data_IF_881433537035
#
_entry.id   IF_881433537035
#
_cell.length_a   1.000
_cell.length_b   1.000
_cell.length_c   1.000
_cell.angle_alpha   90.00
_cell.angle_beta   90.00
_cell.angle_gamma   90.00
#
_symmetry.space_group_name_H-M   'P 1'
#
loop_
_entity.id
_entity.type
_entity.pdbx_description
1 polymer ?
#
# COMPACT_ATOMS: atom_id res chain seq x y z
N UNK A 1 -8.93 18.93 11.96
CA UNK A 1 -7.66 18.27 12.18
C UNK A 1 -6.91 18.13 10.88
N UNK A 2 -5.57 18.36 10.73
CA UNK A 2 -4.69 18.17 9.18
C UNK A 2 -5.14 16.81 9.47
N UNK A 3 -4.67 16.46 7.90
CA UNK A 3 -4.89 14.66 7.67
C UNK A 3 -3.23 15.01 7.19
N UNK A 4 -2.32 13.54 7.97
CA UNK A 4 -0.86 13.53 7.65
C UNK A 4 -0.96 11.57 7.33
N UNK A 5 -0.23 11.17 6.72
CA UNK A 5 -0.02 9.98 6.12
C UNK A 5 1.22 9.25 7.26
N UNK A 6 0.66 8.00 7.64
CA UNK A 6 1.38 7.06 8.90
C UNK A 6 2.76 7.08 8.60
N UNK A 7 3.47 6.96 9.33
CA UNK A 7 4.81 6.83 8.76
C UNK A 7 5.13 5.37 9.11
N UNK A 8 4.72 4.62 9.03
CA UNK A 8 5.24 3.35 8.26
C UNK A 8 4.53 3.16 6.90
N UNK A 9 3.44 4.14 6.33
CA UNK A 9 3.11 4.78 4.85
C UNK A 9 4.58 5.01 4.11
N UNK A 10 4.91 6.39 4.44
CA UNK A 10 5.86 7.09 4.53
C UNK A 10 6.49 6.19 4.08
N UNK A 11 7.24 5.76 5.25
CA UNK A 11 9.17 4.55 5.17
C UNK A 11 8.08 3.76 3.67
N UNK A 12 7.34 3.08 3.70
CA UNK A 12 7.24 1.93 2.51
C UNK A 12 7.62 2.72 0.82
N UNK A 13 7.15 4.02 0.92
CA UNK A 13 6.66 4.70 -0.15
C UNK A 13 8.55 5.32 -0.21
N UNK A 14 8.92 5.87 0.47
CA UNK A 14 10.29 6.33 0.63
C UNK A 14 11.15 5.22 -0.29
N UNK A 15 11.42 3.40 0.59
CA UNK A 15 11.78 2.58 0.14
C UNK A 15 11.49 2.22 -1.28
N UNK A 16 10.46 2.52 -1.51
CA UNK A 16 9.81 2.07 -3.44
C UNK A 16 10.40 3.12 -4.44
N UNK A 17 10.90 4.27 -3.42
CA UNK A 17 11.12 5.50 -4.10
C UNK A 17 12.67 5.40 -4.64
N UNK A 18 13.36 4.71 -3.34
CA UNK A 18 14.80 4.22 -3.49
C UNK A 18 14.91 3.36 -4.76
N UNK A 19 14.37 2.74 -4.92
CA UNK A 19 15.03 1.46 -5.10
C UNK A 19 14.29 1.65 -6.86
N UNK A 20 13.25 2.22 -6.92
CA UNK A 20 12.71 2.49 -8.07
C UNK A 20 12.43 3.85 -8.34
N UNK A 21 13.42 4.94 -8.81
CA UNK A 21 13.87 6.10 -8.83
C UNK A 21 12.98 6.77 -10.06
N UNK A 22 12.59 5.90 -11.10
CA UNK A 22 12.30 6.68 -12.07
C UNK A 22 10.99 5.95 -12.84
N UNK A 23 10.13 5.40 -11.36
CA UNK A 23 8.54 5.48 -11.62
C UNK A 23 8.00 6.08 -12.09
N UNK A 24 6.72 6.14 -12.62
CA UNK A 24 5.48 6.75 -13.06
C UNK A 24 4.88 7.62 -11.50
N UNK A 25 4.30 7.94 -11.41
CA UNK A 25 3.43 8.25 -10.27
C UNK A 25 2.59 8.84 -10.80
N UNK A 26 1.55 8.76 -11.75
CA UNK A 26 0.50 9.19 -12.30
C UNK A 26 -0.82 8.33 -11.41
N UNK A 27 -0.37 7.32 -10.97
CA UNK A 27 -1.55 6.70 -10.19
C UNK A 27 -1.60 6.67 -8.40
N UNK A 28 -0.38 7.69 -8.09
CA UNK A 28 -0.01 7.89 -6.99
C UNK A 28 -0.93 8.23 -6.39
N UNK A 29 -1.42 8.19 -4.46
CA UNK A 29 -1.99 9.08 -3.63
C UNK A 29 -1.90 8.11 -2.01
N UNK A 30 -2.78 9.08 -1.52
CA UNK A 30 -2.74 9.04 0.05
C UNK A 30 -3.99 9.25 -0.06
N UNK A 31 -4.32 10.36 0.08
CA UNK A 31 -5.39 10.85 0.44
C UNK A 31 -6.74 10.87 -0.05
N UNK A 32 -7.69 10.34 0.26
CA UNK A 32 -9.21 10.08 -0.63
C UNK A 32 -9.90 11.06 -0.95
N UNK A 33 -10.33 10.95 -2.98
CA UNK A 33 -11.10 12.23 -2.76
C UNK A 33 -12.32 12.58 -1.94
N UNK A 34 -13.44 13.10 -3.15
CA UNK A 34 -14.31 13.82 -2.35
C UNK A 34 -15.53 12.34 -2.36
N UNK A 35 -15.09 10.91 -3.70
CA UNK A 35 -15.87 9.91 -3.69
C UNK A 35 -15.60 8.89 -2.64
N UNK A 36 -14.08 9.16 -2.02
CA UNK A 36 -13.96 8.05 -0.97
C UNK A 36 -14.55 8.79 0.16
N UNK A 37 -14.64 9.87 0.69
CA UNK A 37 -14.38 10.56 2.04
C UNK A 37 -16.61 10.03 2.38
N UNK A 38 -17.07 9.73 1.25
CA UNK A 38 -18.75 9.11 1.22
C UNK A 38 -18.42 7.92 1.80
N UNK A 39 -17.27 6.95 1.82
CA UNK A 39 -17.31 5.51 1.48
C UNK A 39 -15.99 5.01 2.64
N UNK A 40 -15.92 3.93 2.85
CA UNK A 40 -15.58 3.26 4.32
C UNK A 40 -14.22 3.59 3.43
N UNK A 41 -12.80 3.90 3.57
CA UNK A 41 -11.96 3.75 3.13
C UNK A 41 -10.70 4.05 4.05
N UNK A 42 -9.84 3.37 3.64
CA UNK A 42 -8.26 3.83 4.83
C UNK A 42 -7.68 4.99 4.22
N UNK A 43 -8.12 5.51 2.97
CA UNK A 43 -7.39 7.13 2.78
C UNK A 43 -7.96 7.96 2.86
N UNK A 44 -9.41 7.77 3.83
CA UNK A 44 -9.47 8.75 4.48
C UNK A 44 -9.44 8.94 5.74
N UNK A 45 -8.97 10.19 6.23
CA UNK A 45 -8.31 10.36 8.00
C UNK A 45 -8.85 9.55 8.68
N UNK A 46 -8.74 9.21 9.59
CA UNK A 46 -9.18 9.04 11.18
C UNK A 46 -9.13 9.97 11.71
N UNK A 47 -10.90 10.19 12.76
CA UNK A 47 -11.46 11.18 12.91
C UNK A 47 -10.34 11.55 14.23
N UNK A 48 -10.52 10.83 15.04
CA UNK A 48 -9.52 10.80 15.93
C UNK A 48 -7.73 11.96 16.17
N UNK A 49 -7.30 10.89 15.20
CA UNK A 49 -5.80 11.39 14.76
C UNK A 49 -5.67 11.87 13.91
N UNK A 50 -6.50 12.42 12.68
CA UNK A 50 -6.21 12.75 11.23
C UNK A 50 -5.03 11.46 10.55
N UNK A 51 -4.64 10.78 11.32
CA UNK A 51 -4.13 9.58 10.31
C UNK A 51 -4.32 8.94 9.29
N UNK A 52 -3.64 8.78 7.81
CA UNK A 52 -4.00 8.09 6.80
C UNK A 52 -3.16 6.99 6.39
N UNK A 53 -4.17 5.72 6.62
CA UNK A 53 -3.17 4.73 6.88
C UNK A 53 -2.95 3.93 5.58
N UNK A 54 -3.06 4.54 4.21
CA UNK A 54 -3.06 3.27 3.14
C UNK A 54 -2.51 4.27 1.98
N UNK A 55 -1.61 4.05 1.02
CA UNK A 55 -0.55 4.73 0.28
C UNK A 55 -1.41 4.10 -0.81
N UNK A 56 -1.76 4.26 -2.51
CA UNK A 56 -1.82 3.84 -3.91
C UNK A 56 -0.41 4.43 -4.57
N UNK A 57 0.42 3.34 -4.84
CA UNK A 57 1.81 3.38 -5.81
C UNK A 57 1.53 2.64 -7.27
N UNK A 58 1.81 3.73 -8.18
CA UNK A 58 1.45 4.08 -8.86
C UNK A 58 2.50 2.30 -10.01
N UNK A 59 1.56 1.21 -10.52
CA UNK A 59 2.57 0.00 -11.19
C UNK A 59 3.33 -0.23 -11.97
N UNK A 60 3.76 1.24 -12.92
CA UNK A 60 4.39 0.95 -13.78
C UNK A 60 6.07 1.57 -12.60
N UNK A 61 6.52 0.94 -11.87
CA UNK A 61 7.81 0.32 -11.41
C UNK A 61 8.95 0.69 -12.03
N UNK A 62 8.98 0.21 -13.39
CA UNK A 62 10.41 0.33 -14.65
C UNK A 62 9.42 -0.32 -15.79
N UNK A 63 10.15 -0.80 -16.73
CA UNK A 63 9.91 -1.07 -18.14
C UNK A 63 8.92 -2.57 -18.15
N UNK A 64 9.56 -3.08 -16.88
CA UNK A 64 9.40 -4.63 -16.63
C UNK A 64 7.73 -4.45 -15.79
N UNK A 65 6.28 -4.51 -16.78
CA UNK A 65 4.83 -4.53 -16.34
C UNK A 65 5.10 -5.08 -14.95
N UNK A 66 5.23 -6.56 -15.32
CA UNK A 66 5.38 -7.45 -13.92
C UNK A 66 5.80 -7.15 -12.58
N UNK A 67 6.73 -6.30 -12.89
CA UNK A 67 7.47 -5.74 -11.65
C UNK A 67 6.77 -5.49 -10.49
N UNK A 68 5.63 -4.70 -10.87
CA UNK A 68 4.38 -4.12 -9.79
C UNK A 68 3.77 -5.47 -8.90
N UNK A 69 3.75 -6.77 -9.63
CA UNK A 69 3.08 -7.97 -9.23
C UNK A 69 4.31 -8.39 -8.57
N UNK A 70 5.19 -8.21 -8.63
CA UNK A 70 6.43 -8.99 -8.23
C UNK A 70 6.49 -8.49 -6.34
N UNK A 71 6.66 -6.81 -6.69
CA UNK A 71 6.52 -6.14 -5.29
C UNK A 71 5.17 -6.37 -4.55
N UNK A 72 4.31 -6.62 -5.20
CA UNK A 72 3.12 -6.82 -4.26
C UNK A 72 2.93 -8.02 -3.71
N UNK A 73 3.51 -9.60 -4.02
CA UNK A 73 3.80 -10.44 -3.84
C UNK A 73 4.84 -10.57 -2.63
N UNK A 74 5.88 -9.79 -2.88
CA UNK A 74 7.06 -9.87 -1.57
C UNK A 74 6.59 -8.83 -0.33
N UNK A 75 5.86 -7.95 -0.92
CA UNK A 75 4.55 -6.94 0.89
C UNK A 75 3.84 -7.91 1.25
N UNK A 76 3.28 -8.90 0.49
CA UNK A 76 2.86 -9.84 0.55
C UNK A 76 3.20 -10.90 1.77
N UNK A 77 4.45 -11.23 0.95
CA UNK A 77 4.94 -12.26 2.02
C UNK A 77 5.70 -11.72 3.47
N UNK A 78 6.40 -10.55 3.38
CA UNK A 78 6.42 -9.32 4.34
C UNK A 78 5.67 -8.97 5.30
N UNK A 79 4.32 -9.06 5.01
CA UNK A 79 2.95 -8.81 5.68
C UNK A 79 2.73 -10.17 7.07
N UNK A 80 3.02 -11.56 6.44
CA UNK A 80 3.26 -12.67 7.85
C UNK A 80 3.66 -12.43 9.20
N UNK A 81 4.79 -11.54 8.92
CA UNK A 81 5.57 -11.50 10.20
C UNK A 81 5.34 -10.05 10.46
N UNK A 82 5.61 -8.80 9.34
CA UNK A 82 5.47 -7.31 10.05
C UNK A 82 3.91 -7.01 9.60
N UNK A 83 4.06 -6.57 11.10
CA UNK A 83 2.12 -6.58 11.70
C UNK A 83 2.06 -5.19 11.39
N UNK A 84 2.60 -4.55 10.87
CA UNK A 84 2.26 -2.99 10.57
C UNK A 84 1.55 -2.67 9.01
N UNK A 85 1.41 -3.48 8.27
CA UNK A 85 0.60 -4.49 6.94
C UNK A 85 -0.25 -4.85 7.80
N UNK A 86 -1.98 -4.19 6.97
CA UNK A 86 -2.81 -4.60 7.07
C UNK A 86 -3.60 -5.31 6.07
N UNK A 87 -3.63 -4.95 4.90
CA UNK A 87 -3.85 -5.79 3.77
C UNK A 87 -3.57 -5.07 2.24
N UNK A 88 -3.44 -5.81 1.00
CA UNK A 88 -2.77 -5.42 -0.18
C UNK A 88 -3.91 -5.29 -0.89
N UNK A 89 -3.65 -4.34 -1.78
CA UNK A 89 -4.87 -4.95 -2.99
C UNK A 89 -3.94 -4.77 -4.20
N UNK A 90 -3.99 -5.60 -5.65
CA UNK A 90 -3.56 -5.42 -6.59
C UNK A 90 -4.13 -6.86 -7.57
N UNK A 91 -3.89 -5.66 -8.77
CA UNK A 91 -4.54 -6.76 -10.22
C UNK A 91 -6.02 -7.75 -9.88
N UNK A 92 -6.82 -7.06 -9.30
CA UNK A 92 -8.36 -7.83 -9.01
C UNK A 92 -7.92 -9.04 -7.61
N UNK A 93 -6.82 -8.64 -6.81
CA UNK A 93 -6.65 -9.49 -6.11
C UNK A 93 -6.25 -8.89 -4.20
N UNK A 94 -6.87 -9.40 -3.25
CA UNK A 94 -6.62 -8.70 -1.80
C UNK A 94 -5.50 -9.87 -1.15
N UNK A 95 -5.08 -9.68 -0.20
CA UNK A 95 -4.23 -10.28 0.66
C UNK A 95 -4.57 -9.65 2.07
N UNK A 96 -4.65 -10.50 3.04
CA UNK A 96 -4.65 -9.90 4.31
C UNK A 96 -4.81 -10.98 5.77
N UNK A 97 -4.81 -10.59 6.45
CA UNK A 97 -4.10 -12.01 7.64
C UNK A 97 -5.72 -13.24 7.65
N UNK A 98 -6.97 -12.52 7.10
CA UNK A 98 -7.85 -13.14 7.01
C UNK A 98 -7.57 -14.38 5.83
N UNK A 99 -8.09 -15.61 5.96
CA UNK A 99 -6.72 -16.72 5.18
C UNK A 99 -5.66 -17.08 5.32
N UNK A 100 -5.16 -16.61 6.21
CA UNK A 100 -3.42 -16.29 6.35
C UNK A 100 -2.69 -15.42 5.73
N UNK A 101 -3.13 -14.51 4.82
CA UNK A 101 -2.39 -13.87 3.44
C UNK A 101 -2.36 -14.31 2.34
N UNK A 102 -3.35 -15.67 2.22
CA UNK A 102 -3.53 -15.93 0.93
C UNK A 102 -4.16 -14.73 0.12
N UNK A 103 -3.83 -14.58 -1.23
CA UNK A 103 -4.26 -13.68 -2.23
C UNK A 103 -5.85 -14.28 -2.61
N UNK A 104 -6.11 -13.71 -2.53
CA UNK A 104 -8.29 -14.36 -2.94
C UNK A 104 -8.72 -12.82 -3.90
N UNK A 105 -9.55 -12.84 -4.47
CA UNK A 105 -10.58 -12.85 -5.41
C UNK A 105 -10.75 -11.35 -4.32
N UNK A 106 -10.73 -9.98 -4.99
CA UNK A 106 -11.21 -8.99 -4.22
C UNK A 106 -12.19 -8.43 -5.13
N UNK A 107 -13.78 -8.05 -4.80
CA UNK A 107 -14.86 -7.89 -4.92
C UNK A 107 -15.31 -6.42 -4.76
N UNK A 108 -13.99 -5.42 -4.60
CA UNK A 108 -14.44 -4.18 -4.54
C UNK A 108 -14.88 -3.43 -5.93
N UNK A 109 -14.88 -2.01 -5.91
CA UNK A 109 -15.12 -1.68 -7.13
C UNK A 109 -13.54 -1.31 -8.06
N UNK A 110 -12.76 -0.96 -7.13
CA UNK A 110 -11.53 -0.42 -8.33
C UNK A 110 -10.58 -1.84 -7.56
N UNK A 111 -10.55 -2.56 -8.95
CA UNK A 111 -9.65 -3.78 -8.66
C UNK A 111 -8.09 -3.83 -8.53
N UNK A 112 -7.53 -2.30 -9.01
CA UNK A 112 -6.31 -1.68 -8.58
C UNK A 112 -5.02 -1.93 -9.55
N UNK A 113 -5.53 -1.79 -10.44
CA UNK A 113 -4.58 -2.61 -11.69
C UNK A 113 -3.89 -1.62 -12.00
N UNK A 114 -4.15 -0.37 -12.05
CA UNK A 114 -3.27 0.88 -12.20
C UNK A 114 -2.28 1.30 -11.11
N UNK A 115 -2.43 0.68 -9.80
CA UNK A 115 -1.49 1.00 -8.75
C UNK A 115 -1.69 -0.59 -7.58
N UNK A 116 -0.72 -0.24 -6.85
CA UNK A 116 -0.86 -1.24 -5.83
C UNK A 116 -1.50 -0.16 -4.84
N UNK A 117 -2.14 -0.86 -3.95
CA UNK A 117 -2.98 -0.09 -2.70
C UNK A 117 -2.44 -1.05 -1.46
N UNK A 118 -1.72 -0.43 -0.60
CA UNK A 118 -1.26 -1.15 0.52
C UNK A 118 -1.78 -0.22 1.53
N UNK A 119 -2.22 -1.25 2.67
CA UNK A 119 -3.38 -0.55 3.85
C UNK A 119 -2.18 -0.32 5.05
N UNK A 120 -2.20 0.16 6.25
CA UNK A 120 -1.35 -0.10 7.19
C UNK A 120 -2.40 0.21 8.64
N UNK A 121 -1.79 -0.63 9.45
CA UNK A 121 -2.53 -0.12 11.08
C UNK A 121 -2.03 1.29 11.11
N UNK A 122 -3.27 1.59 12.23
CA UNK A 122 -2.87 3.05 13.27
C UNK A 122 -1.77 2.78 13.88
N UNK A 123 -0.79 4.30 13.48
CA UNK A 123 -0.20 4.08 14.78
C UNK A 123 1.26 3.24 14.87
N UNK A 124 1.89 3.26 13.57
CA UNK A 124 2.56 2.35 13.22
C UNK A 124 3.82 3.07 13.51
N UNK A 125 5.26 2.52 13.76
CA UNK A 125 6.73 3.04 13.67
C UNK A 125 6.73 2.73 11.89
N UNK A 126 7.98 4.12 11.40
CA UNK A 126 8.24 3.81 10.50
C UNK A 126 9.42 3.58 10.00
N UNK A 127 9.58 2.46 10.31
CA UNK A 127 10.89 1.32 10.68
C UNK A 127 11.10 0.80 9.24
N UNK A 128 12.44 0.90 8.49
CA UNK A 128 12.82 -0.46 7.13
C UNK A 128 11.63 -1.60 7.14
N UNK A 129 11.85 -1.56 5.99
CA UNK A 129 10.67 -2.69 5.82
C UNK A 129 11.79 -3.62 4.85
N UNK A 130 11.64 -5.30 5.54
CA UNK A 130 12.56 -6.01 5.08
C UNK A 130 12.05 -6.67 4.06
N UNK A 131 11.88 -6.36 2.64
CA UNK A 131 11.52 -6.84 1.65
C UNK A 131 12.61 -6.57 0.69
N UNK A 132 12.81 -7.81 -0.26
CA UNK A 132 14.13 -7.86 -1.43
C UNK A 132 13.89 -6.82 -1.94
N UNK A 133 12.90 -6.18 -2.95
CA UNK A 133 12.61 -5.80 -3.80
C UNK A 133 12.98 -3.90 -3.19
N UNK A 134 13.29 -4.00 -1.71
CA UNK A 134 12.90 -2.68 -1.34
C UNK A 134 14.46 -2.19 -0.26
N UNK A 135 15.51 -3.17 -0.94
CA UNK A 135 16.35 -2.73 -0.30
C UNK A 135 16.89 -4.18 1.23
N UNK A 136 15.71 -4.72 1.37
CA UNK A 136 15.72 -6.21 1.91
C UNK A 136 16.98 -7.32 1.81
N UNK A 137 16.52 -8.18 2.51
CA UNK A 137 17.24 -9.03 2.58
C UNK A 137 16.18 -10.97 2.24
#
# INVERSE_FOLDING_TARGET
MKAWLSKAAVQMREQIDDSFADRSRKSDGWIGDQKHQNTKSDHNPLPDTGEVCAIDVDAKLCDQPEMSIYLAEQIRVAAKTDKRISYIIHVGKIASPLLGWKWRKYRGINSHHKHIHISFKPNQKGKFFNIPLLGGK
#
